data_IF_797943121861
#
_entry.id   IF_797943121861
#
_cell.length_a   1.000
_cell.length_b   1.000
_cell.length_c   1.000
_cell.angle_alpha   90.00
_cell.angle_beta   90.00
_cell.angle_gamma   90.00
#
_symmetry.space_group_name_H-M   'P 1'
#
loop_
_entity.id
_entity.type
_entity.pdbx_description
1 polymer ?
#
# COMPACT_ATOMS: atom_id res chain seq x y z
N UNK A 1 -11.76 -25.19 10.17
CA UNK A 1 -10.89 -26.31 10.32
C UNK A 1 -9.70 -25.37 10.82
N UNK A 2 -8.52 -25.11 11.45
CA UNK A 2 -7.68 -24.24 11.31
C UNK A 2 -6.47 -24.70 10.28
N UNK A 3 -6.92 -23.86 9.38
CA UNK A 3 -5.68 -24.20 8.07
C UNK A 3 -4.45 -23.24 8.96
N UNK A 4 -3.59 -24.26 9.36
CA UNK A 4 -1.73 -24.27 9.37
C UNK A 4 -1.27 -22.86 9.08
N UNK A 5 -1.05 -21.81 10.06
CA UNK A 5 -0.20 -20.79 9.74
C UNK A 5 1.07 -21.28 9.02
N UNK A 6 0.93 -19.99 7.78
CA UNK A 6 1.85 -19.51 6.90
C UNK A 6 3.81 -20.14 7.69
N UNK A 7 3.75 -20.75 7.90
CA UNK A 7 5.83 -20.88 8.04
C UNK A 7 6.64 -20.10 7.75
N UNK A 8 6.18 -19.57 6.92
CA UNK A 8 7.03 -18.33 6.20
C UNK A 8 6.98 -17.24 7.07
N UNK A 9 5.88 -17.00 7.39
CA UNK A 9 5.31 -15.38 8.22
C UNK A 9 6.08 -15.83 10.10
N UNK A 10 6.12 -17.39 10.32
CA UNK A 10 6.07 -17.56 11.53
C UNK A 10 8.02 -17.80 11.79
N UNK A 11 8.66 -17.47 10.65
CA UNK A 11 9.99 -17.92 10.33
C UNK A 11 10.74 -16.67 10.71
N UNK A 12 9.80 -15.36 10.91
CA UNK A 12 10.24 -14.39 11.39
C UNK A 12 9.77 -13.65 12.72
N UNK A 13 10.82 -12.73 13.76
CA UNK A 13 9.75 -11.60 14.08
C UNK A 13 9.89 -10.91 13.58
N UNK A 14 8.33 -10.37 13.69
CA UNK A 14 7.71 -8.57 13.06
C UNK A 14 7.75 -7.53 14.26
N UNK A 15 8.10 -6.98 14.06
CA UNK A 15 8.10 -5.28 14.56
C UNK A 15 6.24 -4.65 13.73
N UNK A 16 5.25 -4.46 14.78
CA UNK A 16 4.28 -3.89 14.38
C UNK A 16 4.51 -2.25 14.54
N UNK A 17 4.41 -1.53 13.56
CA UNK A 17 4.45 -0.09 14.03
C UNK A 17 2.54 0.35 13.43
N UNK A 18 2.06 0.83 14.38
CA UNK A 18 0.95 0.93 14.59
C UNK A 18 0.52 2.61 13.20
N UNK A 19 -0.60 2.56 13.12
CA UNK A 19 -0.66 4.13 12.17
C UNK A 19 -0.65 5.37 12.82
N UNK A 20 0.13 5.38 13.58
CA UNK A 20 0.75 6.77 13.75
C UNK A 20 2.42 6.75 13.72
N UNK A 21 3.13 7.94 13.69
CA UNK A 21 2.14 9.10 13.40
C UNK A 21 1.34 8.98 12.15
N UNK A 22 0.86 10.46 12.19
CA UNK A 22 0.11 10.67 10.90
C UNK A 22 1.03 10.97 9.83
N UNK A 23 1.66 11.39 8.84
CA UNK A 23 2.71 11.69 7.74
C UNK A 23 1.88 12.23 6.89
N UNK A 24 2.69 13.47 6.27
CA UNK A 24 2.05 14.05 4.88
C UNK A 24 2.17 12.95 3.66
N UNK A 25 1.83 13.05 2.45
CA UNK A 25 2.28 11.74 1.49
C UNK A 25 3.50 11.44 0.68
N UNK A 26 4.31 12.80 0.74
CA UNK A 26 5.94 12.59 -0.08
C UNK A 26 6.63 12.21 1.42
N UNK A 27 6.29 12.13 3.19
CA UNK A 27 7.01 11.50 3.91
C UNK A 27 6.39 10.06 4.23
N UNK A 28 5.14 9.85 4.01
CA UNK A 28 4.63 8.30 3.60
C UNK A 28 5.27 7.57 2.93
N UNK A 29 5.98 8.30 1.60
CA UNK A 29 6.84 7.61 0.80
C UNK A 29 8.03 7.32 0.98
N UNK A 30 8.61 8.53 1.47
CA UNK A 30 10.01 8.37 2.08
C UNK A 30 10.48 7.24 3.04
N UNK A 31 9.13 7.06 4.04
CA UNK A 31 9.21 6.22 5.50
C UNK A 31 8.99 4.96 4.45
N UNK A 32 8.52 4.91 3.58
CA UNK A 32 8.89 3.48 3.00
C UNK A 32 9.64 2.88 2.62
N UNK A 33 11.07 3.71 1.91
CA UNK A 33 12.28 3.56 1.37
C UNK A 33 13.59 3.80 2.50
N UNK A 34 13.05 4.29 3.68
CA UNK A 34 13.82 4.49 5.10
C UNK A 34 13.74 3.26 5.65
N UNK A 35 12.39 2.59 6.03
CA UNK A 35 11.84 0.88 6.64
C UNK A 35 12.53 -0.03 5.83
N UNK A 36 12.62 0.23 4.34
CA UNK A 36 13.41 -0.73 3.58
C UNK A 36 14.78 -1.01 3.47
N UNK A 37 15.50 0.47 3.51
CA UNK A 37 17.08 0.35 3.90
C UNK A 37 17.56 -0.11 5.38
N UNK A 38 16.43 -0.03 6.54
CA UNK A 38 16.44 -0.35 7.78
C UNK A 38 16.60 -1.88 7.41
N UNK A 39 15.42 -2.47 7.15
CA UNK A 39 15.38 -4.61 6.73
C UNK A 39 17.03 -4.81 6.23
N UNK A 40 17.22 -3.77 4.82
CA UNK A 40 18.42 -4.34 4.39
C UNK A 40 19.64 -4.05 5.13
N UNK A 41 19.71 -3.12 6.07
CA UNK A 41 20.87 -3.19 7.05
C UNK A 41 20.99 -3.89 7.83
N UNK A 42 19.65 -4.52 8.29
CA UNK A 42 19.45 -5.92 9.38
C UNK A 42 19.47 -4.76 10.51
N UNK A 43 19.12 -3.53 10.59
CA UNK A 43 19.07 -2.22 11.52
C UNK A 43 17.65 -2.41 12.12
N UNK A 44 16.50 -3.31 11.64
CA UNK A 44 15.04 -3.50 11.43
C UNK A 44 15.12 -4.75 11.73
N UNK A 45 14.11 -6.17 12.05
CA UNK A 45 13.70 -6.73 11.91
C UNK A 45 12.31 -6.78 10.72
N UNK A 46 11.82 -8.13 10.02
CA UNK A 46 10.66 -7.76 9.55
C UNK A 46 9.99 -6.87 10.56
N UNK A 47 9.05 -5.88 9.86
CA UNK A 47 8.03 -4.65 9.66
C UNK A 47 6.82 -4.77 9.32
N UNK A 48 5.80 -4.68 9.76
CA UNK A 48 4.52 -4.64 9.27
C UNK A 48 4.00 -3.11 9.84
N UNK A 49 3.59 -2.53 8.99
CA UNK A 49 3.15 -1.03 9.18
C UNK A 49 2.03 -0.78 8.37
N UNK A 50 0.89 -0.42 9.50
CA UNK A 50 0.23 0.59 9.24
C UNK A 50 -0.27 1.85 8.74
N UNK A 51 -0.32 2.59 7.96
CA UNK A 51 -0.47 4.08 7.41
C UNK A 51 -1.30 4.77 8.42
N UNK A 52 -0.79 6.28 8.04
CA UNK A 52 -1.62 7.51 8.46
C UNK A 52 -1.72 8.30 7.91
N UNK A 53 -2.58 8.85 7.22
CA UNK A 53 -2.14 10.17 6.11
C UNK A 53 -3.12 11.13 6.42
N UNK A 54 -2.38 12.40 6.47
CA UNK A 54 -2.54 13.38 6.39
C UNK A 54 -3.29 14.44 5.42
N UNK A 55 -2.95 14.21 4.20
CA UNK A 55 -3.73 14.61 3.22
C UNK A 55 -4.53 13.63 2.32
N UNK A 56 -5.17 14.03 1.81
CA UNK A 56 -5.20 13.05 0.10
C UNK A 56 -4.16 13.29 -0.57
N UNK A 57 -4.14 12.03 -1.11
CA UNK A 57 -3.13 11.77 -2.37
C UNK A 57 -3.68 10.82 -3.96
N UNK A 58 -3.24 11.09 -4.70
CA UNK A 58 -2.57 9.99 -6.00
C UNK A 58 -1.12 9.90 -6.16
N UNK A 59 -1.20 8.23 -5.95
CA UNK A 59 0.23 8.22 -5.84
C UNK A 59 0.58 6.51 -6.85
N UNK A 60 1.72 7.53 -7.68
CA UNK A 60 2.36 7.25 -9.00
C UNK A 60 2.57 5.70 -8.62
N UNK A 61 2.69 4.88 -9.73
CA UNK A 61 3.73 3.60 -9.24
C UNK A 61 4.95 4.43 -10.04
N UNK A 62 6.23 3.99 -9.97
CA UNK A 62 7.14 4.11 -9.93
C UNK A 62 7.38 3.83 -11.87
N UNK A 63 7.13 3.02 -12.42
CA UNK A 63 6.89 3.12 -14.24
C UNK A 63 6.09 3.73 -15.27
N UNK A 64 5.17 4.56 -14.48
CA UNK A 64 3.77 5.40 -14.89
C UNK A 64 4.17 6.66 -15.44
N UNK A 65 4.00 7.31 -16.46
CA UNK A 65 4.05 8.61 -17.14
C UNK A 65 3.30 9.54 -16.21
N UNK A 66 3.09 10.49 -15.32
CA UNK A 66 2.25 11.40 -14.64
C UNK A 66 1.41 11.92 -15.75
N UNK A 67 1.74 12.66 -16.75
CA UNK A 67 0.77 12.70 -17.33
C UNK A 67 -0.31 12.60 -18.21
N UNK A 68 0.22 10.67 -18.52
CA UNK A 68 -0.40 9.61 -18.94
C UNK A 68 -1.57 9.20 -17.84
N UNK A 69 -1.43 9.55 -16.57
CA UNK A 69 -2.36 9.14 -15.61
C UNK A 69 -2.81 9.45 -14.63
N UNK A 70 -2.59 11.00 -14.54
CA UNK A 70 -3.10 11.85 -13.33
C UNK A 70 -3.86 13.21 -14.06
N UNK A 71 -4.89 13.40 -13.78
CA UNK A 71 -5.64 14.76 -14.21
C UNK A 71 -5.26 16.03 -13.59
N UNK A 72 -3.98 16.62 -13.51
CA UNK A 72 -3.20 17.51 -12.71
C UNK A 72 -4.19 18.42 -12.34
N UNK A 73 -4.95 18.92 -13.12
CA UNK A 73 -6.01 20.55 -13.32
C UNK A 73 -7.05 19.96 -11.86
N UNK A 74 -7.76 18.64 -12.02
CA UNK A 74 -8.42 18.25 -11.66
C UNK A 74 -8.13 17.84 -9.92
N UNK A 75 -6.56 17.20 -9.80
CA UNK A 75 -6.07 16.72 -8.58
C UNK A 75 -5.99 18.06 -7.93
N UNK A 76 -5.46 19.46 -8.65
CA UNK A 76 -5.21 20.28 -8.03
C UNK A 76 -6.48 20.80 -7.37
N UNK A 77 -7.63 21.15 -7.60
CA UNK A 77 -8.89 21.63 -7.62
C UNK A 77 -9.68 20.79 -6.46
N UNK A 78 -8.97 19.16 -6.13
CA UNK A 78 -9.85 18.35 -5.08
C UNK A 78 -8.58 18.48 -3.62
N UNK A 79 -7.43 19.54 -4.00
CA UNK A 79 -6.64 19.39 -2.94
C UNK A 79 -6.03 17.91 -2.77
N UNK A 80 -5.70 17.16 -3.68
CA UNK A 80 -4.82 16.23 -4.10
C UNK A 80 -3.23 16.20 -3.94
N UNK A 81 -2.80 15.43 -3.32
CA UNK A 81 -1.04 15.47 -3.70
C UNK A 81 -0.73 14.47 -4.31
N UNK A 82 -0.22 15.11 -5.24
CA UNK A 82 0.51 14.03 -6.05
C UNK A 82 1.99 13.55 -5.65
N UNK A 83 2.55 12.23 -5.11
CA UNK A 83 3.49 11.71 -5.06
C UNK A 83 3.90 10.62 -6.08
N UNK A 84 5.02 9.92 -5.91
CA UNK A 84 5.68 8.65 -6.70
C UNK A 84 6.23 7.52 -5.40
N UNK A 85 5.21 6.23 -5.54
CA UNK A 85 6.11 5.26 -5.05
C UNK A 85 6.92 5.03 -5.85
N UNK A 86 8.69 4.09 -4.92
CA UNK A 86 9.51 3.39 -5.23
C UNK A 86 8.82 2.09 -5.54
N UNK A 87 7.59 1.53 -5.76
CA UNK A 87 7.05 -0.31 -6.49
C UNK A 87 6.46 0.02 -7.54
N UNK A 88 6.09 -0.95 -8.28
CA UNK A 88 5.52 -0.88 -9.99
C UNK A 88 3.80 -0.37 -9.48
N UNK A 89 3.85 -0.79 -10.50
CA UNK A 89 1.67 -0.78 -10.69
C UNK A 89 1.34 0.34 -10.86
N UNK A 90 -0.09 0.54 -10.93
CA UNK A 90 -1.53 1.45 -11.09
C UNK A 90 -1.22 2.75 -10.11
N UNK A 91 -1.80 3.93 -10.73
CA UNK A 91 -1.84 4.82 -9.95
C UNK A 91 -2.88 4.20 -8.48
N UNK A 92 -2.57 4.89 -7.40
CA UNK A 92 -3.37 4.30 -5.86
C UNK A 92 -3.81 5.81 -5.50
N UNK A 93 -4.89 5.50 -5.36
CA UNK A 93 -6.03 6.94 -4.56
C UNK A 93 -6.17 6.79 -3.19
N UNK A 94 -5.93 7.94 -2.56
CA UNK A 94 -6.05 7.27 -0.90
C UNK A 94 -6.46 8.82 -0.04
N UNK A 95 -7.13 8.53 0.51
CA UNK A 95 -7.99 9.68 1.73
C UNK A 95 -7.57 9.49 3.05
N UNK A 96 -7.22 10.23 3.99
CA UNK A 96 -7.68 10.54 5.20
C UNK A 96 -8.93 9.75 6.12
N UNK A 97 -8.59 8.82 6.81
CA UNK A 97 -9.72 8.24 7.26
C UNK A 97 -10.64 7.14 6.45
N UNK A 98 -10.65 7.26 4.88
CA UNK A 98 -10.63 6.33 4.42
C UNK A 98 -10.54 5.19 3.17
N UNK A 99 -8.97 5.27 3.46
CA UNK A 99 -8.07 4.43 3.08
C UNK A 99 -7.81 3.69 4.57
N UNK A 100 -7.37 2.47 4.13
CA UNK A 100 -6.74 1.36 4.83
C UNK A 100 -5.14 1.15 4.01
N UNK A 101 -3.99 1.21 4.69
CA UNK A 101 -2.96 1.03 4.15
C UNK A 101 -1.93 0.43 4.64
N UNK A 102 -1.62 -0.96 4.45
CA UNK A 102 -0.40 -1.18 5.33
C UNK A 102 0.55 -1.80 4.39
N UNK A 103 1.93 -2.14 5.04
CA UNK A 103 3.20 -2.52 4.44
C UNK A 103 3.34 -3.96 5.26
N UNK A 104 4.73 -4.56 4.37
CA UNK A 104 5.33 -5.76 4.85
C UNK A 104 6.40 -5.35 3.91
N UNK A 105 7.97 -5.25 5.24
CA UNK A 105 9.00 -5.09 4.66
C UNK A 105 9.45 -6.65 5.18
N UNK A 106 10.33 -7.42 4.52
CA UNK A 106 11.22 -8.20 5.18
C UNK A 106 12.01 -8.76 4.30
N UNK A 107 13.01 -9.94 5.05
CA UNK A 107 13.88 -10.43 3.81
C UNK A 107 13.16 -11.41 2.76
N UNK A 108 13.35 -11.52 1.66
CA UNK A 108 12.66 -11.93 0.99
C UNK A 108 12.49 -13.51 0.31
N UNK A 109 13.00 -14.27 1.64
CA UNK A 109 13.26 -15.43 1.79
C UNK A 109 11.28 -15.70 2.45
N UNK A 110 10.52 -14.04 2.73
CA UNK A 110 9.57 -14.50 2.91
C UNK A 110 8.49 -15.14 1.53
N UNK A 111 9.17 -14.89 0.37
CA UNK A 111 8.66 -14.76 -1.07
C UNK A 111 9.14 -15.88 -1.49
N UNK A 112 10.34 -16.45 -1.06
CA UNK A 112 11.46 -17.46 -1.99
C UNK A 112 10.25 -18.63 -2.78
N UNK A 113 11.11 -18.47 -3.90
CA UNK A 113 10.15 -19.71 -4.58
C UNK A 113 9.05 -19.27 -5.00
N UNK A 114 8.63 -18.76 -4.99
CA UNK A 114 7.16 -17.90 -5.55
C UNK A 114 7.54 -16.59 -6.71
N UNK A 115 6.87 -17.04 -7.56
CA UNK A 115 6.64 -16.13 -8.84
C UNK A 115 6.09 -14.52 -8.22
N UNK A 116 5.94 -13.65 -8.82
CA UNK A 116 5.52 -11.63 -8.85
C UNK A 116 3.58 -12.44 -8.58
N UNK A 117 3.24 -12.85 -9.09
CA UNK A 117 1.98 -13.18 -9.17
C UNK A 117 1.09 -14.12 -7.67
N UNK A 118 2.37 -15.18 -7.41
CA UNK A 118 1.87 -15.79 -6.16
C UNK A 118 2.54 -15.03 -4.81
N UNK A 119 3.71 -14.40 -5.18
CA UNK A 119 3.69 -13.67 -3.93
C UNK A 119 2.73 -12.48 -3.37
N UNK A 120 2.04 -12.11 -4.50
CA UNK A 120 0.57 -10.71 -4.40
C UNK A 120 -0.54 -11.92 -3.03
N UNK A 121 -0.56 -12.69 -3.93
CA UNK A 121 -1.69 -13.63 -3.50
C UNK A 121 -1.21 -14.05 -1.99
N UNK A 122 -0.18 -14.47 -1.95
CA UNK A 122 0.55 -14.95 -0.74
C UNK A 122 0.80 -14.00 0.44
N UNK A 123 0.57 -12.75 0.11
CA UNK A 123 0.93 -11.85 1.68
C UNK A 123 -0.27 -10.70 1.39
N UNK A 124 -1.15 -10.98 0.48
CA UNK A 124 -2.42 -10.37 0.59
C UNK A 124 -3.60 -10.96 1.59
N UNK A 125 -3.00 -13.11 1.16
CA UNK A 125 -4.04 -13.78 2.11
C UNK A 125 -4.41 -13.74 3.13
N UNK A 126 -3.69 -13.60 4.31
CA UNK A 126 -3.56 -13.20 5.89
C UNK A 126 -4.90 -11.78 5.74
N UNK A 127 -5.39 -10.81 4.70
CA UNK A 127 -5.97 -9.70 4.81
C UNK A 127 -7.18 -10.39 4.34
N UNK A 128 -7.60 -10.94 3.40
CA UNK A 128 -8.52 -11.81 2.54
C UNK A 128 -9.20 -12.64 3.92
N UNK A 129 -8.67 -13.85 4.26
CA UNK A 129 -8.83 -14.32 5.44
C UNK A 129 -9.83 -13.49 6.79
N UNK A 130 -8.96 -11.93 7.16
CA UNK A 130 -9.47 -11.83 8.15
C UNK A 130 -10.85 -11.05 7.60
N UNK A 131 -11.28 -10.10 6.30
CA UNK A 131 -12.06 -9.57 6.05
C UNK A 131 -13.25 -10.78 5.45
N UNK A 132 -12.64 -11.62 5.52
CA UNK A 132 -14.15 -13.29 5.29
C UNK A 132 -14.47 -13.41 7.03
N UNK A 133 -13.76 -13.63 7.79
CA UNK A 133 -14.27 -13.68 9.20
C UNK A 133 -14.71 -12.41 9.35
N UNK A 134 -14.83 -11.20 9.19
CA UNK A 134 -15.59 -10.10 9.15
C UNK A 134 -17.01 -10.21 8.61
N UNK A 135 -17.20 -11.54 7.47
CA UNK A 135 -18.65 -11.52 6.81
C UNK A 135 -18.49 -10.64 5.48
N UNK A 136 -17.21 -10.09 5.38
CA UNK A 136 -16.68 -9.35 3.83
C UNK A 136 -16.12 -9.85 2.88
N UNK A 137 -17.68 -10.18 1.93
CA UNK A 137 -16.91 -11.95 0.59
C UNK A 137 -15.33 -10.85 -0.20
N UNK A 138 -14.56 -11.07 0.42
CA UNK A 138 -13.43 -11.10 0.25
C UNK A 138 -13.00 -12.14 -0.99
N UNK A 139 -11.94 -11.79 -1.85
CA UNK A 139 -10.92 -12.84 -2.57
C UNK A 139 -10.18 -11.76 -3.33
N UNK A 140 -9.37 -13.25 -3.37
CA UNK A 140 -7.81 -12.69 -4.22
C UNK A 140 -8.32 -12.73 -5.95
N UNK A 141 -7.55 -11.34 -6.86
CA UNK A 141 -7.73 -11.57 -8.16
C UNK A 141 -6.45 -11.12 -8.25
N UNK A 142 -6.04 -12.38 -9.49
CA UNK A 142 -4.45 -11.68 -10.17
C UNK A 142 -4.71 -10.39 -10.74
N UNK A 143 -3.83 -9.92 -10.99
CA UNK A 143 -2.65 -9.90 -10.25
C UNK A 143 -2.37 -9.57 -9.12
N UNK A 144 -2.74 -8.25 -8.26
CA UNK A 144 -2.89 -7.78 -6.83
C UNK A 144 -3.94 -7.64 -6.40
N UNK A 145 -5.21 -7.73 -6.84
CA UNK A 145 -6.20 -7.87 -6.43
C UNK A 145 -6.93 -8.24 -4.93
N UNK A 146 -7.55 -7.48 -4.29
CA UNK A 146 -8.77 -7.65 -3.33
C UNK A 146 -9.80 -7.12 -3.77
N UNK A 147 -10.78 -8.27 -4.15
CA UNK A 147 -11.44 -7.82 -5.03
C UNK A 147 -12.84 -8.67 -3.73
N UNK A 148 -14.48 -7.88 -4.02
CA UNK A 148 -15.57 -8.31 -3.51
C UNK A 148 -16.09 -8.61 -4.68
N UNK A 149 -17.68 -9.45 -4.77
CA UNK A 149 -18.26 -9.44 -6.14
C UNK A 149 -19.11 -8.37 -7.15
N UNK A 150 -19.03 -7.35 -6.19
CA UNK A 150 -18.76 -5.88 -6.84
C UNK A 150 -18.18 -4.79 -7.10
N UNK A 151 -16.69 -5.45 -7.14
CA UNK A 151 -15.56 -4.85 -7.89
C UNK A 151 -14.08 -4.92 -6.55
N UNK A 152 -13.50 -4.08 -6.94
CA UNK A 152 -12.12 -4.07 -6.10
C UNK A 152 -12.31 -3.17 -5.06
N UNK A 153 -11.80 -3.96 -4.06
CA UNK A 153 -11.86 -3.87 -2.50
C UNK A 153 -10.17 -2.87 -1.80
N UNK A 154 -8.81 -3.36 -2.62
CA UNK A 154 -7.54 -2.81 -2.71
C UNK A 154 -6.83 -3.76 -3.48
N UNK A 155 -5.65 -3.16 -3.68
CA UNK A 155 -4.76 -3.36 -4.73
C UNK A 155 -3.28 -2.91 -3.70
N UNK A 156 -2.47 -4.39 -4.69
CA UNK A 156 -0.84 -3.93 -3.64
C UNK A 156 -0.29 -4.08 -4.77
N UNK A 157 1.05 -3.22 -4.28
CA UNK A 157 2.46 -2.90 -5.08
C UNK A 157 4.01 -3.90 -4.36
N UNK A 158 4.33 -4.10 -5.20
CA UNK A 158 5.96 -4.84 -4.43
C UNK A 158 7.08 -3.95 -5.08
N UNK A 159 7.93 -3.76 -3.96
CA UNK A 159 9.63 -3.81 -4.63
C UNK A 159 10.52 -5.04 -4.27
N UNK A 160 11.66 -5.76 -5.05
CA UNK A 160 12.06 -6.42 -4.62
C UNK A 160 13.82 -5.96 -4.54
N UNK A 161 14.78 -5.60 -3.43
CA UNK A 161 16.04 -5.21 -3.65
C UNK A 161 16.90 -5.54 -2.69
N UNK A 162 17.77 -6.01 -2.88
CA UNK A 162 19.23 -6.56 -1.97
C UNK A 162 17.97 -7.68 -0.86
N UNK A 163 17.91 -8.48 -1.70
CA UNK A 163 17.19 -9.64 -0.49
C UNK A 163 16.30 -9.38 0.38
N UNK A 164 15.68 -8.20 0.24
CA UNK A 164 14.22 -8.12 0.76
C UNK A 164 13.43 -7.20 0.12
N UNK A 165 12.05 -7.88 0.43
CA UNK A 165 11.04 -7.51 0.00
C UNK A 165 10.17 -6.07 0.54
N UNK A 166 9.46 -4.97 0.05
CA UNK A 166 8.59 -4.55 0.64
C UNK A 166 7.48 -4.57 -0.30
N UNK A 167 5.93 -5.17 0.35
CA UNK A 167 5.24 -5.15 -0.24
C UNK A 167 3.72 -4.33 0.18
N UNK A 168 3.23 -3.40 -0.25
CA UNK A 168 2.23 -2.47 0.49
C UNK A 168 1.28 -2.69 -0.39
N UNK A 169 -0.45 -2.42 0.68
CA UNK A 169 -1.50 -2.60 -0.12
C UNK A 169 -2.48 -1.48 0.65
N UNK A 170 -3.13 -1.32 0.05
CA UNK A 170 -4.26 -0.33 -0.16
C UNK A 170 -5.79 -0.66 -0.42
N UNK A 171 -6.33 -0.40 0.84
CA UNK A 171 -7.64 -1.25 0.68
C UNK A 171 -8.70 0.21 1.06
N UNK A 172 -9.80 0.08 0.14
CA UNK A 172 -10.97 0.92 -0.04
C UNK A 172 -11.56 1.12 0.75
N UNK A 173 -11.66 1.81 2.54
CA UNK A 173 -12.63 1.61 3.16
C UNK A 173 -14.05 2.12 2.99
N UNK A 174 -13.54 3.86 2.76
CA UNK A 174 -15.05 4.28 2.40
C UNK A 174 -15.20 5.90 1.65
N UNK A 175 -14.04 4.86 0.43
CA UNK A 175 -13.92 6.21 -0.85
C UNK A 175 -14.89 5.89 -1.59
N UNK A 176 -14.86 7.23 -2.19
CA UNK A 176 -16.01 7.71 -3.48
C UNK A 176 -15.47 7.28 -4.50
N UNK A 177 -16.08 6.25 -5.39
CA UNK A 177 -15.51 5.35 -6.32
C UNK A 177 -15.81 6.67 -7.57
N UNK A 178 -16.39 7.44 -7.35
CA UNK A 178 -16.82 8.45 -8.81
C UNK A 178 -15.66 9.73 -8.59
N UNK A 179 -14.81 9.63 -7.59
CA UNK A 179 -13.45 9.92 -7.94
C UNK A 179 -12.67 9.50 -8.62
N UNK A 180 -12.17 8.13 -8.82
CA UNK A 180 -11.47 7.58 -9.23
C UNK A 180 -11.60 7.63 -10.71
N UNK A 181 -12.39 7.65 -12.17
CA UNK A 181 -12.41 8.49 -13.14
C UNK A 181 -12.15 9.90 -13.41
N UNK A 182 -12.42 10.85 -12.20
CA UNK A 182 -12.15 12.51 -12.27
C UNK A 182 -10.69 12.56 -12.27
N UNK A 183 -10.28 11.58 -11.10
CA UNK A 183 -8.59 11.91 -11.22
C UNK A 183 -7.50 11.48 -11.97
N UNK A 184 -7.80 10.14 -12.18
CA UNK A 184 -7.31 9.23 -12.88
C UNK A 184 -7.81 8.85 -13.98
N UNK A 185 -6.92 9.21 -15.65
CA UNK A 185 -7.32 9.23 -16.68
C UNK A 185 -7.44 7.69 -17.47
N UNK A 186 -8.13 6.90 -16.76
CA UNK A 186 -8.60 5.59 -16.90
C UNK A 186 -9.24 5.82 -18.26
N UNK A 187 -8.53 4.92 -19.51
CA UNK A 187 -9.92 5.15 -20.78
C UNK A 187 -9.62 6.16 -21.74
N UNK A 188 -8.98 7.29 -21.21
CA UNK A 188 -8.72 8.27 -21.96
C UNK A 188 -7.38 8.41 -22.84
N UNK A 189 -7.32 9.09 -23.77
CA UNK A 189 -6.07 9.01 -24.60
C UNK A 189 -4.92 9.39 -23.80
N UNK A 190 -3.65 8.54 -24.33
CA UNK A 190 -2.43 9.12 -23.74
C UNK A 190 -1.80 10.11 -24.75
N UNK A 191 -0.82 10.60 -23.63
CA UNK A 191 0.17 11.47 -24.51
C UNK A 191 1.25 11.13 -24.79
N UNK A 192 1.52 9.62 -24.15
CA UNK A 192 2.76 9.41 -24.75
C UNK A 192 2.36 8.13 -24.82
N UNK A 193 2.90 6.93 -25.53
CA UNK A 193 2.98 5.26 -25.17
C UNK A 193 3.91 4.79 -24.43
N UNK A 194 4.62 5.44 -23.60
CA UNK A 194 5.76 5.09 -22.41
C UNK A 194 5.03 4.95 -21.18
N UNK A 195 5.08 3.70 -20.50
CA UNK A 195 5.15 3.81 -18.75
C UNK A 195 3.66 2.70 -18.89
N UNK A 196 3.64 2.15 -17.24
CA UNK A 196 2.59 1.32 -17.19
C UNK A 196 1.09 2.21 -17.04
N UNK A 197 0.00 1.89 -17.58
CA UNK A 197 -0.89 2.02 -17.29
C UNK A 197 -1.97 1.73 -16.01
N UNK A 198 -2.66 2.47 -15.53
CA UNK A 198 -3.63 2.23 -14.76
C UNK A 198 -5.08 1.29 -15.33
N UNK A 199 -5.74 0.59 -14.26
CA UNK A 199 -6.67 -0.73 -15.02
C UNK A 199 -7.78 0.02 -14.93
N UNK A 200 -9.02 -0.14 -15.85
CA UNK A 200 -10.17 0.30 -15.22
C UNK A 200 -11.12 -0.31 -14.11
N UNK A 201 -11.31 -0.18 -13.53
CA UNK A 201 -11.68 -0.93 -12.38
C UNK A 201 -12.83 -0.53 -11.30
N UNK A 202 -14.12 -0.97 -11.14
CA UNK A 202 -14.77 -0.54 -10.29
C UNK A 202 -14.33 -0.51 -9.00
N UNK A 203 -14.40 0.31 -7.90
CA UNK A 203 -14.05 0.27 -6.51
C UNK A 203 -15.08 0.04 -5.89
N UNK A 204 -15.02 -1.09 -4.75
CA UNK A 204 -16.23 -1.45 -3.85
C UNK A 204 -15.65 -1.21 -2.38
N UNK A 205 -16.05 -0.29 -1.42
CA UNK A 205 -15.28 -0.03 -0.64
C UNK A 205 -15.87 -0.96 0.79
N UNK A 206 -15.11 -1.16 1.45
CA UNK A 206 -15.48 -2.15 2.52
C UNK A 206 -16.23 -1.53 3.08
N UNK A 207 -16.97 -0.41 3.55
CA UNK A 207 -18.05 0.37 4.41
C UNK A 207 -19.86 -0.55 3.89
N UNK A 208 -19.48 -1.00 2.45
CA UNK A 208 -20.29 -1.84 1.64
C UNK A 208 -21.25 -3.20 2.35
N UNK A 209 -20.06 -3.20 3.06
CA UNK A 209 -19.82 -4.81 3.19
C UNK A 209 -20.05 -5.22 5.19
N UNK A 210 -19.48 -3.83 5.82
CA UNK A 210 -19.02 -4.35 7.53
C UNK A 210 -19.80 -3.04 7.39
N UNK A 211 -20.38 -2.72 8.87
CA UNK A 211 -20.27 -1.37 9.67
C UNK A 211 -19.16 -1.44 10.58
N UNK A 212 -18.57 -1.96 10.89
CA UNK A 212 -17.34 -1.67 11.54
C UNK A 212 -16.47 -0.27 11.30
N UNK A 213 -16.14 0.19 12.03
CA UNK A 213 -15.53 1.59 11.95
C UNK A 213 -13.91 0.82 11.09
N UNK A 214 -13.26 1.82 10.47
CA UNK A 214 -12.17 1.68 10.21
C UNK A 214 -10.92 1.30 10.88
N UNK A 215 -10.50 2.05 11.96
CA UNK A 215 -10.12 1.30 13.53
C UNK A 215 -10.42 0.22 13.74
N UNK A 216 -11.71 -0.43 13.82
CA UNK A 216 -12.01 -1.92 14.43
C UNK A 216 -11.62 -2.71 13.33
N UNK A 217 -11.45 -2.29 11.67
CA UNK A 217 -11.14 -3.14 10.91
C UNK A 217 -9.87 -3.06 11.03
N UNK A 218 -8.79 -2.36 11.13
CA UNK A 218 -7.32 -2.04 11.27
C UNK A 218 -7.27 -3.02 12.70
N UNK A 219 -7.87 -2.61 13.70
CA UNK A 219 -7.77 -3.57 15.40
C UNK A 219 -7.52 -4.89 14.89
N UNK A 220 -9.21 -5.60 14.07
CA UNK A 220 -9.06 -6.77 13.41
C UNK A 220 -7.88 -7.53 12.98
N UNK A 221 -7.67 -6.49 11.90
CA UNK A 221 -6.02 -6.93 10.99
C UNK A 221 -4.56 -7.17 12.12
N UNK A 222 -4.50 -6.50 12.50
CA UNK A 222 -3.14 -6.25 13.20
C UNK A 222 -3.41 -7.56 14.12
N UNK A 223 -4.76 -7.62 15.31
CA UNK A 223 -5.12 -9.28 15.97
C UNK A 223 -4.96 -10.25 14.90
N UNK A 224 -5.54 -10.59 13.98
CA UNK A 224 -5.04 -11.07 13.12
C UNK A 224 -3.87 -11.98 12.63
N UNK A 225 -3.08 -10.92 12.41
CA UNK A 225 -1.68 -10.91 11.85
C UNK A 225 -1.05 -11.38 13.17
N UNK A 226 -1.31 -10.73 14.31
CA UNK A 226 -0.55 -11.02 15.46
C UNK A 226 -0.80 -13.25 16.12
N UNK A 227 -1.79 -13.33 15.07
CA UNK A 227 -2.16 -15.10 15.42
C UNK A 227 -0.56 -15.58 14.01
N UNK A 228 -0.65 -14.74 12.79
CA UNK A 228 0.50 -15.74 11.92
C UNK A 228 2.12 -15.74 12.46
N UNK A 229 2.23 -14.97 13.29
CA UNK A 229 3.71 -15.03 13.19
C UNK A 229 3.40 -14.51 15.30
N UNK A 230 5.21 -14.54 15.37
CA UNK A 230 5.35 -13.89 16.44
C UNK A 230 5.83 -12.44 16.45
N UNK A 231 5.16 -11.55 17.09
CA UNK A 231 4.97 -9.62 16.51
C UNK A 231 5.63 -9.24 18.07
N UNK A 232 5.97 -8.19 17.94
CA UNK A 232 6.15 -7.05 19.13
C UNK A 232 5.77 -6.19 18.87
N UNK A 233 5.25 -4.90 19.57
CA UNK A 233 4.88 -3.64 19.28
C UNK A 233 6.15 -2.74 19.26
N UNK A 234 6.13 -1.84 17.99
CA UNK A 234 7.47 -0.79 17.67
C UNK A 234 6.59 0.24 17.56
N UNK A 235 7.54 1.26 17.51
CA UNK A 235 7.21 2.84 16.91
C UNK A 235 8.69 2.84 15.87
N UNK A 236 7.89 4.23 15.39
CA UNK A 236 8.71 4.97 14.53
C UNK A 236 10.17 5.83 15.25
N UNK A 237 11.38 5.64 15.89
CA UNK A 237 11.52 6.64 16.24
C UNK A 237 12.14 8.28 15.72
N UNK A 238 12.56 9.15 16.45
CA UNK A 238 12.89 10.62 15.64
C UNK A 238 13.89 10.28 14.65
N UNK A 239 15.53 9.48 14.93
CA UNK A 239 16.28 9.04 13.81
C UNK A 239 15.67 8.65 13.16
N UNK A 240 14.59 7.49 12.50
CA UNK A 240 14.12 7.30 11.33
C UNK A 240 12.72 8.14 10.61
N UNK A 241 12.24 9.05 11.68
CA UNK A 241 11.53 10.46 11.03
C UNK A 241 12.24 11.29 10.94
N UNK A 242 13.69 11.55 11.00
CA UNK A 242 14.76 12.88 10.51
C UNK A 242 14.98 12.54 8.73
N UNK A 243 15.88 11.22 9.22
CA UNK A 243 15.70 10.58 7.64
C UNK A 243 14.83 10.50 7.11
N UNK A 244 13.78 10.28 7.78
CA UNK A 244 12.22 10.25 6.39
C UNK A 244 11.98 11.80 5.94
N UNK A 245 11.85 12.53 6.88
CA UNK A 245 11.81 13.99 6.16
C UNK A 245 13.34 14.87 5.25
N UNK A 246 14.24 14.31 5.63
CA UNK A 246 15.40 14.51 5.07
C UNK A 246 14.85 13.71 3.12
N UNK A 247 14.70 12.65 3.46
CA UNK A 247 14.65 11.99 1.89
C UNK A 247 13.33 12.98 1.29
N UNK A 248 12.24 12.70 1.75
CA UNK A 248 11.24 13.45 1.36
C UNK A 248 11.26 14.70 0.57
N UNK A 249 12.40 15.40 1.65
CA UNK A 249 12.81 17.10 0.75
C UNK A 249 13.60 16.87 -0.67
N UNK A 250 14.44 15.80 -0.35
CA UNK A 250 15.76 15.70 -1.19
C UNK A 250 15.20 14.55 -2.55
N UNK A 251 14.36 13.89 -2.43
CA UNK A 251 13.86 13.06 -3.17
C UNK A 251 12.33 13.02 -3.73
N UNK A 252 11.11 12.64 -2.60
CA UNK A 252 9.97 12.19 -2.69
C UNK A 252 8.85 13.49 -3.31
N UNK A 253 8.87 14.77 -2.72
CA UNK A 253 8.87 16.18 -3.09
C UNK A 253 9.34 17.02 -4.25
N UNK A 254 10.20 16.44 -4.99
CA UNK A 254 10.59 16.76 -5.71
C UNK A 254 10.07 16.74 -7.31
N UNK A 255 9.92 17.41 -7.82
CA UNK A 255 9.34 17.54 -9.76
C UNK A 255 9.92 16.14 -9.86
N UNK A 256 11.78 16.20 -10.24
CA UNK A 256 12.45 15.08 -10.71
C UNK A 256 11.84 14.01 -10.20
N UNK A 257 11.49 13.90 -9.13
CA UNK A 257 11.21 12.62 -9.05
C UNK A 257 9.94 12.24 -9.20
N UNK A 258 8.82 12.93 -8.91
CA UNK A 258 7.37 12.93 -9.25
C UNK A 258 7.11 12.57 -10.90
N UNK A 259 8.09 13.21 -11.71
CA UNK A 259 7.41 13.78 -12.80
C UNK A 259 8.67 13.05 -13.77
N UNK A 260 9.78 11.98 -13.14
CA UNK A 260 10.63 11.66 -13.74
C UNK A 260 10.94 10.57 -15.48
N UNK A 261 9.65 10.27 -15.31
CA UNK A 261 9.32 9.53 -16.63
C UNK A 261 8.08 10.60 -17.67
N UNK A 262 8.83 11.54 -18.45
CA UNK A 262 8.42 11.91 -19.47
C UNK A 262 8.16 11.55 -21.02
#
# INVERSE_FOLDING_TARGET
MAEGFDARFEAFEWEILPPQPALPPHEQMALEEVLLQEVIAGERPATLRFWEWTAPALVLGSHQVLANEIDLEAARALGFTVCRRLSGGGTMLVEPGRSITYTLVAPDRLVQGLSFVESYARLDKWVVDCLLSLGVPAGYRPINDITSPEGKIGGAAQARRRQTVLHHTAIAYDLDPDLVPRLIRIGRDRVSDRGVRSAAKRVSPLRRWTSLSRDEVVSRLLAWFARLAPTRPARIDSQTLDRTRALAREKYATPAWIDRLR
#
